data_IF_993924514921
#
_entry.id   IF_993924514921
#
_cell.length_a   1.000
_cell.length_b   1.000
_cell.length_c   1.000
_cell.angle_alpha   90.00
_cell.angle_beta   90.00
_cell.angle_gamma   90.00
#
_symmetry.space_group_name_H-M   'P 1'
#
loop_
_entity.id
_entity.type
_entity.pdbx_description
1 polymer ?
#
# COMPACT_ATOMS: atom_id res chain seq x y z
N UNK A 1 43.33 24.60 -1.91
CA UNK A 1 41.89 23.52 -1.05
C UNK A 1 40.86 23.85 -2.09
N UNK A 2 40.76 23.01 -3.05
CA UNK A 2 39.60 23.06 -3.36
C UNK A 2 38.54 22.20 -2.61
N UNK A 3 36.77 22.95 -2.84
CA UNK A 3 36.24 22.19 -1.36
C UNK A 3 35.74 20.92 -3.01
N UNK A 4 35.13 20.23 -2.09
CA UNK A 4 34.80 18.81 -2.64
C UNK A 4 34.08 18.34 -2.31
N UNK A 5 32.51 18.81 -2.51
CA UNK A 5 30.92 18.57 -1.98
C UNK A 5 29.90 19.85 -2.55
N UNK A 6 29.92 19.68 -4.02
CA UNK A 6 29.06 20.26 -4.58
C UNK A 6 28.01 19.13 -5.53
N UNK A 7 27.75 18.61 -4.54
CA UNK A 7 26.33 17.18 -4.85
C UNK A 7 25.00 17.68 -5.18
N UNK A 8 25.29 17.93 -6.38
CA UNK A 8 24.13 18.48 -7.09
C UNK A 8 22.99 18.42 -6.41
N UNK A 9 22.18 19.24 -6.10
CA UNK A 9 20.75 19.69 -5.67
C UNK A 9 20.18 18.89 -6.65
N UNK A 10 19.34 17.02 -6.10
CA UNK A 10 18.85 16.87 -7.08
C UNK A 10 17.77 16.94 -8.15
N UNK A 11 17.18 18.56 -7.95
CA UNK A 11 16.04 18.84 -8.85
C UNK A 11 16.75 19.37 -10.00
N UNK A 12 18.21 18.85 -10.66
CA UNK A 12 18.75 18.95 -11.87
C UNK A 12 18.48 17.29 -12.02
N UNK A 13 18.12 16.52 -12.45
CA UNK A 13 17.60 15.47 -12.79
C UNK A 13 16.54 15.46 -13.53
N UNK A 14 16.42 14.86 -15.11
CA UNK A 14 15.03 14.72 -15.60
C UNK A 14 14.17 14.24 -14.38
N UNK A 15 12.53 15.15 -14.77
CA UNK A 15 11.49 14.12 -14.18
C UNK A 15 11.55 12.70 -13.78
N UNK A 16 11.87 11.77 -14.68
CA UNK A 16 11.84 10.36 -14.64
C UNK A 16 12.72 9.85 -14.33
N UNK A 17 13.88 10.80 -14.62
CA UNK A 17 15.44 10.10 -13.49
C UNK A 17 14.66 10.36 -11.39
N UNK A 18 14.53 11.56 -11.47
CA UNK A 18 13.52 11.66 -9.91
C UNK A 18 12.87 10.52 -9.79
N UNK A 19 11.98 9.95 -10.49
CA UNK A 19 11.32 9.05 -10.07
C UNK A 19 11.74 7.65 -9.76
N UNK A 20 12.99 7.39 -10.99
CA UNK A 20 13.57 6.36 -10.44
C UNK A 20 14.39 6.33 -9.89
N UNK A 21 15.06 7.56 -9.12
CA UNK A 21 15.92 7.48 -7.64
C UNK A 21 15.12 7.70 -6.72
N UNK A 22 14.17 8.13 -6.73
CA UNK A 22 13.11 7.84 -4.99
C UNK A 22 13.42 6.65 -4.44
N UNK A 23 13.86 6.52 -3.13
CA UNK A 23 13.75 5.30 -2.51
C UNK A 23 12.22 4.54 -2.68
N UNK A 24 12.02 3.00 -2.62
CA UNK A 24 10.67 2.05 -2.36
C UNK A 24 9.83 2.80 -1.63
N UNK A 25 10.17 3.41 -0.30
CA UNK A 25 9.26 4.19 0.58
C UNK A 25 8.95 5.41 0.45
N UNK A 26 9.45 6.53 -0.39
CA UNK A 26 9.52 7.74 -1.29
C UNK A 26 8.68 7.30 -2.33
N UNK A 27 8.92 6.85 -3.10
CA UNK A 27 8.01 6.06 -4.58
C UNK A 27 6.69 5.34 -4.09
N UNK A 28 6.25 4.80 -3.14
CA UNK A 28 5.16 4.71 -1.90
C UNK A 28 4.51 5.66 -2.20
N UNK A 29 5.25 6.34 -0.91
CA UNK A 29 4.33 7.49 -0.74
C UNK A 29 3.69 8.74 -1.33
N UNK A 30 4.44 8.90 -2.52
CA UNK A 30 4.15 9.60 -3.79
C UNK A 30 2.80 8.99 -4.63
N UNK A 31 3.00 7.53 -4.68
CA UNK A 31 1.68 6.71 -5.57
C UNK A 31 0.66 6.77 -4.57
N UNK A 32 0.41 6.87 -3.33
CA UNK A 32 -0.27 7.27 -2.46
C UNK A 32 -0.92 8.69 -2.62
N UNK A 33 -0.01 9.61 -2.44
CA UNK A 33 -0.66 10.97 -2.76
C UNK A 33 -1.18 11.18 -4.16
N UNK A 34 -0.62 10.63 -5.01
CA UNK A 34 -1.04 10.83 -6.86
C UNK A 34 -2.95 10.30 -6.72
N UNK A 35 -2.36 9.09 -5.64
CA UNK A 35 -3.68 8.29 -6.34
C UNK A 35 -5.02 8.81 -5.64
N UNK A 36 -4.72 9.46 -4.60
CA UNK A 36 -5.85 10.12 -3.53
C UNK A 36 -6.05 11.52 -4.14
N UNK A 37 -5.13 12.39 -4.81
CA UNK A 37 -5.54 13.53 -5.78
C UNK A 37 -6.33 13.07 -6.95
N UNK A 38 -5.69 12.19 -7.49
CA UNK A 38 -6.31 11.73 -9.16
C UNK A 38 -7.78 11.12 -8.85
N UNK A 39 -8.00 9.92 -7.74
CA UNK A 39 -9.04 9.36 -7.65
C UNK A 39 -9.39 9.25 -6.30
N UNK A 40 -9.34 10.12 -5.64
CA UNK A 40 -9.67 9.88 -3.99
C UNK A 40 -11.43 10.15 -3.90
N UNK A 41 -12.03 10.59 -2.81
CA UNK A 41 -13.44 10.33 -2.57
C UNK A 41 -14.14 11.24 -3.20
N UNK A 42 -13.17 12.73 -3.25
CA UNK A 42 -14.12 13.59 -4.18
C UNK A 42 -14.46 13.21 -5.34
N UNK A 43 -13.85 12.40 -5.92
CA UNK A 43 -14.31 11.61 -7.37
C UNK A 43 -15.29 10.53 -7.71
N UNK A 44 -15.56 10.65 -6.19
CA UNK A 44 -16.19 8.87 -5.78
C UNK A 44 -15.08 7.69 -5.74
N UNK A 45 -14.48 7.50 -5.85
CA UNK A 45 -13.14 6.21 -5.82
C UNK A 45 -13.14 6.10 -4.47
N UNK A 46 -12.64 4.70 -4.15
CA UNK A 46 -11.92 4.13 -3.13
C UNK A 46 -10.57 3.81 -3.24
N UNK A 47 -9.55 4.28 -2.84
CA UNK A 47 -8.16 3.94 -3.26
C UNK A 47 -7.36 3.00 -2.31
N UNK A 48 -6.90 1.74 -2.88
CA UNK A 48 -6.01 0.76 -1.72
C UNK A 48 -5.10 0.55 -2.53
N UNK A 49 -3.98 0.22 -1.16
CA UNK A 49 -2.33 0.14 -2.31
C UNK A 49 -1.72 -1.09 -1.46
N UNK A 50 -1.34 -1.58 -2.32
CA UNK A 50 -0.75 -3.46 -1.86
C UNK A 50 0.90 -2.44 -0.84
N UNK A 51 1.85 -3.00 -0.05
CA UNK A 51 2.78 -2.96 0.34
C UNK A 51 3.83 -2.95 -0.56
N UNK A 52 4.64 -2.03 -0.53
CA UNK A 52 6.21 -2.34 -1.44
C UNK A 52 6.53 -3.62 -1.51
N UNK A 53 7.04 -4.16 -2.90
CA UNK A 53 7.70 -5.57 -2.94
C UNK A 53 8.65 -5.51 -3.85
N UNK A 54 9.68 -5.38 -3.92
CA UNK A 54 11.39 -5.48 -4.46
C UNK A 54 10.56 -6.26 -5.87
N UNK A 55 10.22 -7.49 -5.66
CA UNK A 55 9.81 -8.38 -6.83
C UNK A 55 8.32 -8.35 -7.40
N UNK A 56 7.65 -7.32 -6.96
CA UNK A 56 6.05 -7.57 -7.46
C UNK A 56 5.31 -6.40 -7.18
N UNK A 57 6.38 -5.23 -7.43
CA UNK A 57 5.87 -3.96 -7.17
C UNK A 57 5.19 -3.54 -6.66
N UNK A 58 4.02 -2.05 -6.75
CA UNK A 58 3.11 -1.84 -6.06
C UNK A 58 1.89 -1.88 -6.52
N UNK A 59 0.43 -2.34 -6.08
CA UNK A 59 -0.58 -2.15 -6.71
C UNK A 59 -1.56 -1.36 -6.52
N UNK A 60 -1.77 -0.53 -7.04
CA UNK A 60 -3.13 0.57 -6.60
C UNK A 60 -4.09 0.23 -7.29
N UNK A 61 -5.34 -0.16 -6.18
CA UNK A 61 -6.52 -0.49 -6.30
C UNK A 61 -7.53 0.06 -6.27
N UNK A 62 -8.58 0.27 -7.19
CA UNK A 62 -9.49 1.69 -7.38
C UNK A 62 -10.90 0.85 -7.58
N UNK A 63 -11.85 1.42 -6.72
CA UNK A 63 -13.14 0.73 -6.39
C UNK A 63 -14.19 1.98 -6.44
N UNK A 64 -15.05 1.98 -7.38
CA UNK A 64 -15.88 3.38 -7.53
C UNK A 64 -16.67 2.83 -8.81
N UNK A 65 -18.05 4.19 -8.56
CA UNK A 65 -19.03 3.88 -10.15
C UNK A 65 -19.23 2.41 -10.09
N UNK A 66 -18.93 1.28 -9.62
CA UNK A 66 -19.47 0.13 -9.86
C UNK A 66 -18.63 -0.57 -10.92
N UNK A 67 -17.17 0.04 -11.33
CA UNK A 67 -15.89 -0.53 -11.50
C UNK A 67 -15.11 -0.63 -10.42
N UNK A 68 -13.67 -1.90 -11.06
CA UNK A 68 -12.65 -1.64 -9.78
C UNK A 68 -11.32 -2.15 -11.32
N UNK A 69 -10.63 -1.07 -10.91
CA UNK A 69 -9.57 -1.13 -11.96
C UNK A 69 -8.32 -1.49 -11.34
N UNK A 70 -7.46 -1.77 -11.37
CA UNK A 70 -6.07 -1.94 -11.16
C UNK A 70 -4.81 -1.08 -12.20
N UNK A 71 -3.84 -0.17 -11.18
CA UNK A 71 -2.60 -0.21 -11.57
C UNK A 71 -1.79 -0.68 -11.12
N UNK A 72 -1.17 -1.17 -11.46
CA UNK A 72 0.18 -1.65 -11.29
C UNK A 72 1.53 -1.26 -11.58
N UNK A 73 2.54 -1.34 -10.23
CA UNK A 73 3.67 0.01 -10.91
C UNK A 73 4.68 -0.49 -10.54
N UNK A 74 5.76 -0.63 -11.36
CA UNK A 74 6.75 -1.31 -11.63
C UNK A 74 8.32 -0.59 -11.39
N UNK A 75 8.67 -0.02 -10.65
CA UNK A 75 10.30 1.16 -10.46
C UNK A 75 11.38 0.21 -10.40
N UNK A 76 11.55 0.67 -11.94
CA UNK A 76 12.69 -0.31 -12.30
C UNK A 76 13.97 0.91 -12.71
N UNK A 77 15.05 0.23 -12.54
CA UNK A 77 16.18 1.75 -12.97
C UNK A 77 16.33 1.43 -14.40
N UNK A 78 16.68 2.76 -15.18
CA UNK A 78 16.77 3.58 -16.40
C UNK A 78 17.28 2.45 -17.58
N UNK A 79 18.31 1.60 -16.91
CA UNK A 79 18.71 0.73 -17.70
C UNK A 79 18.00 -1.05 -17.94
N UNK A 80 16.86 -0.98 -17.01
CA UNK A 80 16.09 -2.18 -17.48
C UNK A 80 14.82 -1.39 -17.75
N UNK A 81 14.30 -1.76 -19.03
CA UNK A 81 12.70 -1.63 -19.64
C UNK A 81 11.57 -3.10 -19.16
N UNK A 82 10.74 -2.74 -18.92
CA UNK A 82 9.37 -3.84 -18.43
C UNK A 82 9.39 -4.33 -20.31
N UNK A 83 9.41 -5.46 -19.82
CA UNK A 83 9.10 -6.63 -20.98
C UNK A 83 7.57 -7.42 -20.81
N UNK A 84 7.60 -7.85 -21.80
CA UNK A 84 6.44 -9.02 -22.16
C UNK A 84 5.78 -9.73 -21.19
N UNK A 85 7.24 -10.57 -20.45
CA UNK A 85 7.08 -11.33 -19.03
C UNK A 85 6.01 -10.47 -18.03
N UNK A 86 6.38 -9.04 -18.38
CA UNK A 86 5.54 -8.45 -17.21
C UNK A 86 3.86 -7.82 -17.19
N UNK A 87 3.80 -7.47 -18.12
CA UNK A 87 2.74 -7.41 -18.97
C UNK A 87 1.49 -8.48 -18.41
N UNK A 88 2.28 -9.55 -19.20
CA UNK A 88 1.39 -11.07 -19.44
C UNK A 88 1.26 -11.22 -17.16
N UNK A 89 2.34 -10.99 -16.19
CA UNK A 89 2.25 -11.32 -15.14
C UNK A 89 0.77 -10.40 -14.58
N UNK A 90 0.70 -9.11 -14.98
CA UNK A 90 -0.33 -7.79 -14.78
C UNK A 90 -1.90 -8.18 -15.08
N UNK A 91 -1.69 -9.24 -16.65
CA UNK A 91 -2.89 -8.77 -17.38
C UNK A 91 -3.46 -10.19 -16.56
N UNK A 92 -2.84 -11.35 -16.21
CA UNK A 92 -3.33 -12.88 -15.76
C UNK A 92 -3.97 -11.97 -13.54
N UNK A 93 -3.37 -10.98 -13.41
CA UNK A 93 -4.17 -10.41 -12.12
C UNK A 93 -6.04 -9.95 -12.30
N UNK A 94 -6.59 -9.96 -13.71
CA UNK A 94 -7.71 -9.60 -13.99
C UNK A 94 -8.98 -10.35 -13.44
N UNK A 95 -8.91 -11.64 -13.89
CA UNK A 95 -10.19 -12.63 -13.94
C UNK A 95 -9.98 -12.60 -12.43
N UNK A 96 -8.81 -13.07 -11.81
CA UNK A 96 -8.92 -13.57 -10.07
C UNK A 96 -9.38 -12.54 -9.55
N UNK A 97 -9.25 -11.41 -9.53
CA UNK A 97 -9.40 -10.02 -8.97
C UNK A 97 -10.61 -9.33 -8.88
N UNK A 98 -11.36 -10.34 -10.22
CA UNK A 98 -12.66 -9.29 -10.77
C UNK A 98 -12.26 -7.83 -11.18
N UNK A 99 -11.78 -7.77 -11.96
CA UNK A 99 -10.79 -6.27 -12.28
C UNK A 99 -11.72 -5.71 -13.56
N UNK A 100 -12.11 -4.99 -13.80
CA UNK A 100 -12.32 -4.29 -15.35
C UNK A 100 -11.57 -3.93 -16.09
N UNK A 101 -10.28 -3.00 -15.68
CA UNK A 101 -9.56 -2.71 -16.14
C UNK A 101 -8.27 -2.93 -15.79
N UNK A 102 -6.85 -2.93 -16.09
CA UNK A 102 -5.46 -3.08 -15.57
C UNK A 102 -4.95 -2.21 -16.76
N UNK A 103 -3.66 -1.52 -15.43
CA UNK A 103 -2.76 -0.78 -16.01
C UNK A 103 -1.53 -1.43 -15.80
N UNK A 104 -0.34 -0.94 -16.47
CA UNK A 104 0.91 -0.82 -15.83
C UNK A 104 1.69 0.13 -15.88
N UNK A 105 1.88 0.66 -14.97
CA UNK A 105 3.18 1.89 -15.30
C UNK A 105 4.49 1.74 -14.47
N UNK A 106 5.42 2.21 -15.15
CA UNK A 106 6.84 1.98 -14.79
C UNK A 106 7.37 3.31 -14.76
N UNK A 107 8.41 3.67 -13.98
CA UNK A 107 8.94 4.49 -14.24
C UNK A 107 10.62 4.57 -15.25
N UNK A 108 10.38 3.64 -15.86
CA UNK A 108 11.79 3.28 -16.31
C UNK A 108 10.84 3.16 -18.20
N UNK A 109 11.49 2.42 -18.99
CA UNK A 109 10.66 2.20 -20.57
C UNK A 109 9.66 0.86 -20.49
N UNK A 110 9.49 0.57 -21.37
CA UNK A 110 8.61 -0.39 -22.37
C UNK A 110 9.21 -1.12 -23.43
N UNK A 111 9.95 -2.03 -23.57
CA UNK A 111 10.22 -3.00 -24.62
C UNK A 111 8.98 -3.15 -25.62
N UNK A 112 9.19 -3.09 -27.10
CA UNK A 112 8.54 -3.40 -28.02
C UNK A 112 7.99 -4.48 -28.14
N UNK A 113 7.99 -5.77 -27.66
CA UNK A 113 7.17 -6.70 -27.20
C UNK A 113 6.25 -6.48 -26.04
N UNK A 114 7.17 -5.64 -24.58
CA UNK A 114 5.84 -5.63 -24.27
C UNK A 114 4.53 -4.37 -24.62
N UNK A 115 4.59 -3.40 -25.11
CA UNK A 115 4.01 -2.93 -26.35
C UNK A 115 2.92 -3.43 -27.12
N UNK A 116 3.31 -4.89 -27.37
CA UNK A 116 2.29 -5.81 -28.41
C UNK A 116 1.89 -6.61 -27.20
N UNK A 117 2.53 -7.25 -26.56
CA UNK A 117 1.49 -8.03 -25.36
C UNK A 117 0.38 -7.45 -24.84
N UNK A 118 0.62 -5.77 -24.45
CA UNK A 118 -0.02 -5.12 -23.91
C UNK A 118 -1.27 -4.73 -24.71
N UNK A 119 -1.26 -4.87 -26.03
CA UNK A 119 -2.95 -4.50 -26.91
C UNK A 119 -3.10 -5.60 -27.15
N UNK A 120 -2.15 -6.57 -27.33
CA UNK A 120 -3.14 -8.53 -26.89
C UNK A 120 -4.13 -8.41 -25.96
N UNK A 121 -3.32 -8.39 -24.48
CA UNK A 121 -4.17 -7.96 -23.69
C UNK A 121 -4.59 -7.09 -22.35
N UNK A 122 -4.95 -6.18 -23.78
CA UNK A 122 -5.87 -5.01 -22.98
C UNK A 122 -5.93 -4.34 -22.11
N UNK A 123 -4.13 -4.12 -22.12
CA UNK A 123 -3.61 -3.47 -21.00
C UNK A 123 -3.06 -2.49 -20.92
N UNK A 124 -3.15 -1.51 -20.35
CA UNK A 124 -3.36 0.39 -20.33
C UNK A 124 -1.46 0.28 -20.24
N UNK A 125 -0.32 0.82 -20.71
CA UNK A 125 0.88 1.22 -20.68
C UNK A 125 0.77 2.71 -20.03
N UNK A 126 1.63 2.89 -19.04
CA UNK A 126 1.56 3.91 -18.16
C UNK A 126 2.98 4.62 -18.16
N UNK A 127 3.94 5.23 -19.22
CA UNK A 127 5.31 5.67 -18.61
C UNK A 127 5.78 6.68 -17.79
N UNK A 128 6.92 7.05 -18.09
CA UNK A 128 7.66 8.16 -16.87
C UNK A 128 6.94 9.04 -17.02
N UNK A 129 6.80 9.41 -18.06
CA UNK A 129 6.25 10.92 -18.65
C UNK A 129 4.60 10.99 -18.23
N UNK A 130 4.10 10.25 -18.46
CA UNK A 130 2.70 10.36 -17.40
C UNK A 130 2.12 9.85 -16.32
N UNK A 131 3.26 9.41 -15.47
CA UNK A 131 3.15 9.37 -14.27
C UNK A 131 3.74 11.15 -13.38
N UNK A 132 4.55 11.79 -14.30
CA UNK A 132 4.69 12.55 -13.97
C UNK A 132 3.29 13.86 -14.37
N UNK A 133 3.21 13.94 -15.85
CA UNK A 133 2.22 14.76 -15.74
C UNK A 133 1.00 14.56 -15.25
N UNK A 134 0.67 13.08 -14.84
CA UNK A 134 -0.13 13.15 -13.22
C UNK A 134 -0.14 13.71 -12.48
N UNK A 135 1.32 13.72 -11.58
CA UNK A 135 1.44 13.69 -10.53
C UNK A 135 1.55 15.74 -10.27
N UNK A 136 1.59 16.69 -11.61
CA UNK A 136 2.32 17.75 -11.57
C UNK A 136 0.19 18.46 -11.92
N UNK A 137 -0.62 17.57 -12.76
CA UNK A 137 -1.59 17.88 -13.05
C UNK A 137 -2.62 17.98 -11.47
N UNK A 138 -2.10 17.33 -10.80
CA UNK A 138 -2.59 17.00 -9.51
C UNK A 138 -2.39 17.89 -8.29
N UNK A 139 -1.23 18.92 -8.71
CA UNK A 139 -0.76 19.41 -7.88
C UNK A 139 0.47 18.57 -6.45
N UNK A 140 0.64 17.18 -6.74
CA UNK A 140 1.26 16.06 -6.16
C UNK A 140 3.14 16.89 -6.31
N UNK A 141 3.30 17.40 -5.11
CA UNK A 141 5.34 17.54 -5.45
C UNK A 141 5.42 16.69 -5.36
N UNK A 142 6.66 15.96 -6.11
CA UNK A 142 8.01 14.92 -6.05
C UNK A 142 8.86 15.30 -4.70
N UNK A 143 8.82 14.07 -3.78
CA UNK A 143 10.25 14.23 -3.06
C UNK A 143 11.28 14.24 -3.61
N UNK A 144 12.18 15.11 -2.41
CA UNK A 144 13.48 14.83 -2.90
C UNK A 144 14.02 13.25 -2.55
N UNK A 145 14.91 12.91 -3.81
CA UNK A 145 15.32 11.55 -3.50
C UNK A 145 16.51 11.41 -2.36
N UNK A 146 16.34 10.82 -1.45
CA UNK A 146 17.28 10.77 0.23
C UNK A 146 18.60 10.84 -0.54
N UNK A 147 19.71 11.69 -0.26
CA UNK A 147 21.11 11.33 -0.36
C UNK A 147 21.77 10.12 -0.19
N UNK A 148 21.95 9.61 -0.98
CA UNK A 148 22.35 7.58 -0.44
C UNK A 148 21.45 6.51 -1.24
N UNK A 149 20.47 6.68 -1.74
CA UNK A 149 19.78 5.77 -2.25
C UNK A 149 20.09 5.09 -3.83
N UNK A 150 21.20 5.75 -4.33
CA UNK A 150 21.67 5.19 -5.54
C UNK A 150 22.52 3.70 -5.34
N UNK A 151 21.43 2.71 -5.46
CA UNK A 151 21.69 1.67 -6.31
C UNK A 151 22.82 1.36 -6.71
N UNK A 152 24.06 1.41 -6.42
CA UNK A 152 25.31 0.16 -6.49
C UNK A 152 24.99 -1.13 -6.94
N UNK A 153 24.16 -1.52 -8.02
CA UNK A 153 24.23 -2.67 -8.34
C UNK A 153 24.57 -3.28 -8.87
N UNK A 154 26.12 -3.78 -8.53
CA UNK A 154 27.10 -4.38 -9.29
C UNK A 154 26.26 -5.51 -10.09
N UNK A 155 26.69 -5.31 -12.12
CA UNK A 155 26.10 -5.58 -12.62
C UNK A 155 27.25 -6.73 -13.01
N UNK A 156 27.05 -8.26 -12.09
CA UNK A 156 27.69 -9.59 -12.50
C UNK A 156 26.65 -10.65 -12.08
N UNK A 157 25.32 -11.23 -12.68
CA UNK A 157 25.56 -12.84 -12.34
C UNK A 157 24.39 -12.87 -13.42
N UNK A 158 24.63 -13.33 -14.95
CA UNK A 158 23.99 -14.20 -15.61
C UNK A 158 24.10 -15.89 -15.10
N UNK A 159 23.52 -16.60 -14.73
CA UNK A 159 23.68 -17.95 -15.79
C UNK A 159 21.92 -18.56 -15.78
N UNK A 160 21.94 -18.31 -17.37
CA UNK A 160 21.31 -19.36 -17.96
C UNK A 160 22.33 -20.25 -18.18
N UNK A 161 22.09 -21.32 -17.54
CA UNK A 161 22.37 -22.89 -18.20
C UNK A 161 21.69 -24.28 -17.99
N UNK A 162 20.80 -24.25 -18.86
CA UNK A 162 20.62 -25.85 -19.10
C UNK A 162 20.87 -27.06 -18.41
N UNK A 163 19.70 -27.44 -17.28
CA UNK A 163 19.68 -29.02 -17.27
C UNK A 163 18.63 -30.02 -16.55
N UNK A 164 18.22 -30.41 -17.71
CA UNK A 164 17.02 -31.88 -17.04
C UNK A 164 17.46 -32.63 -16.62
N UNK A 165 16.69 -33.10 -15.58
CA UNK A 165 17.20 -34.17 -14.69
C UNK A 165 16.27 -34.74 -14.24
N UNK A 166 15.45 -35.59 -14.02
CA UNK A 166 14.21 -36.24 -13.50
C UNK A 166 14.80 -37.45 -12.61
N UNK A 167 14.48 -37.13 -10.75
CA UNK A 167 14.37 -38.73 -10.22
C UNK A 167 13.95 -37.86 -8.89
N UNK A 168 13.20 -38.90 -8.43
CA UNK A 168 12.66 -39.35 -7.11
C UNK A 168 12.91 -38.85 -5.74
N UNK A 169 11.56 -39.07 -5.12
CA UNK A 169 11.72 -39.13 -3.67
C UNK A 169 11.15 -38.49 -2.35
N UNK A 170 10.02 -37.81 -2.19
CA UNK A 170 9.74 -38.75 -0.26
C UNK A 170 10.50 -37.92 0.11
N UNK A 171 9.84 -36.97 1.18
CA UNK A 171 9.84 -37.22 2.65
C UNK A 171 9.63 -35.92 3.12
N UNK A 172 8.62 -36.07 3.85
CA UNK A 172 8.07 -35.56 5.01
C UNK A 172 9.31 -34.33 6.10
N UNK A 173 8.98 -33.48 6.27
CA UNK A 173 9.65 -32.82 7.64
C UNK A 173 8.82 -31.53 8.10
N UNK A 174 8.12 -31.21 8.79
CA UNK A 174 7.42 -29.95 9.47
C UNK A 174 8.32 -28.70 9.50
N UNK A 175 8.11 -27.44 9.20
CA UNK A 175 8.70 -25.78 9.43
C UNK A 175 7.84 -25.91 10.50
N UNK A 176 8.30 -25.82 12.16
CA UNK A 176 7.96 -24.86 12.70
C UNK A 176 8.27 -23.42 12.65
N UNK A 177 7.06 -22.74 12.34
CA UNK A 177 6.80 -21.52 12.01
C UNK A 177 7.52 -20.73 13.99
N UNK A 178 8.89 -19.94 13.62
CA UNK A 178 9.04 -19.53 14.55
C UNK A 178 8.44 -18.09 14.93
N UNK A 179 7.55 -17.95 15.82
CA UNK A 179 7.24 -16.58 16.35
C UNK A 179 8.98 -15.99 16.85
N UNK A 180 8.77 -15.14 15.93
CA UNK A 180 9.61 -13.51 17.20
C UNK A 180 9.05 -13.17 18.20
N UNK A 181 9.48 -13.69 19.06
CA UNK A 181 9.27 -12.96 20.28
C UNK A 181 9.93 -11.60 20.38
N UNK A 182 9.26 -10.46 19.34
CA UNK A 182 9.55 -8.77 20.34
C UNK A 182 9.72 -8.65 21.44
N UNK A 183 10.11 -8.04 21.94
CA UNK A 183 9.85 -7.27 23.35
C UNK A 183 8.56 -6.43 23.44
N UNK A 184 7.31 -7.10 23.59
CA UNK A 184 5.85 -6.58 23.89
C UNK A 184 6.07 -6.10 24.98
N UNK A 185 6.24 -4.96 25.06
CA UNK A 185 5.77 -4.15 26.65
C UNK A 185 4.09 -4.81 27.04
N UNK A 186 4.75 -5.48 28.21
CA UNK A 186 3.44 -6.33 28.92
C UNK A 186 2.31 -5.61 29.53
N UNK A 187 2.54 -4.48 29.46
CA UNK A 187 1.56 -3.68 30.20
C UNK A 187 0.55 -3.06 28.91
N UNK A 188 1.16 -2.91 27.50
CA UNK A 188 0.32 -2.79 26.39
C UNK A 188 -1.61 -3.34 26.35
N UNK A 189 -2.07 -1.98 25.97
CA UNK A 189 -3.43 -2.79 25.49
C UNK A 189 -3.83 -3.43 24.18
N UNK A 190 -4.84 -4.23 23.64
CA UNK A 190 -4.44 -5.47 22.57
C UNK A 190 -4.44 -4.18 21.94
N UNK A 191 -5.32 -3.04 21.86
CA UNK A 191 -5.16 -2.67 20.51
C UNK A 191 -3.72 -1.82 20.28
N UNK A 192 -3.44 -0.93 21.38
CA UNK A 192 -1.75 -0.56 21.35
C UNK A 192 -0.57 -1.55 20.65
N UNK A 193 -1.26 -2.88 20.93
CA UNK A 193 -0.02 -4.01 20.48
C UNK A 193 -0.11 -4.22 18.58
N UNK A 194 -1.66 -3.99 18.36
CA UNK A 194 -1.92 -4.17 17.11
C UNK A 194 -1.47 -3.33 16.17
N UNK A 195 -1.43 -2.16 16.67
CA UNK A 195 -1.08 -0.38 16.23
C UNK A 195 0.25 -0.67 15.96
N UNK A 196 1.01 -0.55 17.05
CA UNK A 196 2.94 -1.12 17.38
C UNK A 196 3.03 -1.90 16.54
N UNK A 197 2.63 -2.94 15.84
CA UNK A 197 3.17 -3.63 14.37
C UNK A 197 3.43 -2.67 13.15
N UNK A 198 2.61 -1.86 13.22
CA UNK A 198 2.69 -0.98 12.14
C UNK A 198 3.51 -0.06 12.38
N UNK A 199 3.62 0.23 13.70
CA UNK A 199 4.82 1.76 13.84
C UNK A 199 5.99 2.28 13.20
N UNK A 200 6.26 0.87 12.66
CA UNK A 200 7.34 1.07 11.84
C UNK A 200 7.43 1.29 10.47
N UNK A 201 5.70 1.09 9.97
CA UNK A 201 5.24 1.83 8.09
C UNK A 201 4.48 2.79 8.05
N UNK A 202 3.94 2.91 9.31
CA UNK A 202 2.97 4.52 9.25
C UNK A 202 3.86 5.75 9.75
N UNK A 203 3.57 7.27 9.47
CA UNK A 203 4.38 8.18 9.87
C UNK A 203 3.57 8.29 11.02
N UNK A 204 4.68 8.95 12.16
CA UNK A 204 4.33 9.22 13.71
C UNK A 204 2.85 9.69 13.84
N UNK A 205 2.46 10.30 13.15
CA UNK A 205 1.37 11.40 13.23
C UNK A 205 -0.33 10.84 12.39
N UNK A 206 -0.29 9.25 11.91
CA UNK A 206 -0.57 8.50 11.98
C UNK A 206 -1.18 7.70 12.92
N UNK A 207 -0.04 7.10 13.39
CA UNK A 207 -0.01 6.30 14.65
C UNK A 207 -0.70 6.94 15.92
N UNK A 208 -0.36 8.21 16.06
CA UNK A 208 -0.65 8.95 17.31
C UNK A 208 -2.23 9.15 17.24
N UNK A 209 -3.02 9.35 15.74
CA UNK A 209 -4.05 9.46 15.48
C UNK A 209 -4.73 8.03 15.84
N UNK A 210 -4.58 6.90 14.95
CA UNK A 210 -5.01 5.64 15.10
C UNK A 210 -5.19 5.33 16.68
N UNK A 211 -4.22 5.49 17.28
CA UNK A 211 -4.17 5.49 18.68
C UNK A 211 -5.59 5.98 19.85
N UNK A 212 -5.41 7.47 19.04
CA UNK A 212 -6.72 8.35 19.89
C UNK A 212 -7.55 7.96 19.42
N UNK A 213 -7.91 7.45 18.43
CA UNK A 213 -9.42 6.64 17.99
C UNK A 213 -9.72 5.29 18.65
N UNK A 214 -8.67 4.45 18.20
CA UNK A 214 -8.82 3.62 19.12
C UNK A 214 -8.98 3.99 20.67
N UNK A 215 -8.87 4.58 21.47
CA UNK A 215 -8.54 4.99 22.80
C UNK A 215 -10.25 5.63 22.76
N UNK A 216 -10.59 6.31 21.99
CA UNK A 216 -11.99 7.06 21.92
C UNK A 216 -12.95 5.63 22.23
N UNK A 217 -12.85 4.78 21.41
CA UNK A 217 -13.74 3.44 21.07
C UNK A 217 -13.73 3.23 22.42
N UNK A 218 -13.17 2.28 23.23
CA UNK A 218 -13.03 2.23 24.49
C UNK A 218 -13.61 2.82 25.21
N UNK A 219 -14.09 4.00 24.71
CA UNK A 219 -14.60 5.48 25.95
C UNK A 219 -16.41 5.14 25.30
N UNK A 220 -16.54 4.71 24.24
CA UNK A 220 -17.76 4.48 23.74
C UNK A 220 -18.73 3.08 23.94
N UNK A 221 -17.95 2.09 24.83
CA UNK A 221 -18.33 0.72 24.67
C UNK A 221 -17.09 -0.17 25.69
N UNK A 222 -18.06 -1.36 25.95
CA UNK A 222 -17.45 -2.34 26.71
C UNK A 222 -17.25 -3.24 25.89
N UNK A 223 -16.07 -3.20 25.11
CA UNK A 223 -15.48 -4.16 24.24
C UNK A 223 -14.93 -4.96 24.74
N UNK A 224 -14.85 -6.69 24.07
CA UNK A 224 -14.22 -7.61 24.01
C UNK A 224 -13.36 -7.32 22.78
N UNK A 225 -12.21 -7.80 22.94
CA UNK A 225 -10.95 -7.09 21.70
C UNK A 225 -10.71 -9.03 20.87
N UNK A 226 -11.40 -9.03 19.71
CA UNK A 226 -10.11 -10.29 19.26
C UNK A 226 -9.86 -9.88 18.28
N UNK A 227 -8.39 -10.48 18.26
CA UNK A 227 -7.25 -9.82 17.38
C UNK A 227 -7.67 -10.59 16.00
N UNK A 228 -7.48 -10.88 14.71
CA UNK A 228 -7.07 -11.27 13.45
C UNK A 228 -5.81 -10.95 13.03
N UNK A 229 -4.84 -11.61 12.85
CA UNK A 229 -3.85 -11.27 11.61
C UNK A 229 -3.85 -12.57 10.29
N UNK A 230 -4.14 -11.46 9.12
CA UNK A 230 -4.29 -12.06 8.14
C UNK A 230 -2.66 -11.24 7.45
N UNK A 231 -2.77 -11.60 6.14
CA UNK A 231 -1.21 -11.79 5.63
C UNK A 231 -0.84 -10.47 5.72
N UNK A 232 -1.96 -9.54 5.29
CA UNK A 232 -1.29 -7.85 5.43
C UNK A 232 -2.21 -7.11 5.96
N UNK A 233 -2.95 -7.40 6.75
CA UNK A 233 -3.47 -6.72 8.03
C UNK A 233 -3.88 -7.72 9.09
N UNK A 234 -3.91 -6.44 10.38
CA UNK A 234 -4.46 -6.89 11.94
C UNK A 234 -5.61 -6.30 11.93
N UNK A 235 -6.60 -7.17 12.33
CA UNK A 235 -8.46 -6.80 12.47
C UNK A 235 -8.44 -7.09 13.86
N UNK A 236 -9.50 -5.71 14.34
CA UNK A 236 -9.87 -5.92 15.87
C UNK A 236 -10.85 -6.27 15.80
N UNK A 237 -11.68 -7.13 16.15
CA UNK A 237 -12.91 -7.70 16.56
C UNK A 237 -13.22 -6.74 17.43
N UNK A 238 -13.99 -5.37 18.12
CA UNK A 238 -14.81 -5.24 19.13
C UNK A 238 -16.00 -5.80 19.24
N UNK A 239 -16.42 -6.71 20.26
CA UNK A 239 -17.26 -7.06 20.87
C UNK A 239 -18.25 -6.76 21.96
N UNK A 240 -19.52 -6.73 22.10
CA UNK A 240 -20.53 -6.33 22.82
C UNK A 240 -21.51 -7.17 23.33
N UNK A 241 -20.68 -8.38 24.03
CA UNK A 241 -21.87 -9.65 24.00
C UNK A 241 -21.42 -10.40 22.76
N UNK A 242 -22.39 -10.79 22.61
CA UNK A 242 -22.55 -11.83 21.31
C UNK A 242 -21.95 -10.91 20.08
N UNK A 243 -22.15 -9.52 19.61
CA UNK A 243 -22.40 -8.89 18.31
C UNK A 243 -20.58 -8.06 18.37
N UNK A 244 -20.65 -8.15 17.08
CA UNK A 244 -19.82 -7.28 16.17
C UNK A 244 -20.10 -6.13 16.20
N UNK A 245 -20.23 -4.74 16.49
CA UNK A 245 -20.76 -4.00 16.48
C UNK A 245 -19.84 -2.91 15.41
N UNK A 246 -18.25 -3.37 15.57
CA UNK A 246 -17.53 -2.52 15.35
C UNK A 246 -15.77 -3.65 15.05
N UNK A 247 -15.53 -3.26 13.74
CA UNK A 247 -13.92 -4.20 13.10
C UNK A 247 -13.23 -2.50 12.75
N UNK A 248 -12.01 -2.96 13.74
CA UNK A 248 -10.94 -1.89 13.16
C UNK A 248 -9.72 -2.66 12.46
N UNK A 249 -8.85 -2.15 11.59
CA UNK A 249 -8.19 -2.68 10.33
C UNK A 249 -7.27 -1.75 10.55
N UNK A 250 -6.11 -2.52 10.61
CA UNK A 250 -4.89 -1.78 10.56
C UNK A 250 -3.76 -2.67 9.47
N UNK A 251 -4.05 -1.87 8.26
CA UNK A 251 -2.52 -2.16 7.47
C UNK A 251 -0.89 -1.50 7.21
N UNK A 252 -0.45 -1.71 6.81
CA UNK A 252 0.76 -1.10 6.37
C UNK A 252 0.87 0.49 5.68
N UNK A 253 -0.82 0.90 5.45
CA UNK A 253 -0.62 2.01 5.30
C UNK A 253 -1.85 2.32 5.59
N UNK A 254 -2.42 2.32 5.90
CA UNK A 254 -4.20 2.80 6.51
C UNK A 254 -4.41 2.12 7.84
N UNK A 255 -5.52 2.71 8.51
CA UNK A 255 -6.14 2.51 9.64
C UNK A 255 -7.69 2.68 9.04
N UNK A 256 -8.30 1.45 9.09
CA UNK A 256 -9.84 1.98 9.03
C UNK A 256 -10.79 1.25 10.07
N UNK A 257 -12.00 1.65 10.42
CA UNK A 257 -12.67 1.56 10.82
C UNK A 257 -13.78 1.75 10.76
N UNK A 258 -14.85 -0.13 10.74
CA UNK A 258 -15.99 -0.19 10.19
C UNK A 258 -16.83 -0.58 11.14
N UNK A 259 -17.88 -0.06 11.33
CA UNK A 259 -19.34 -0.07 11.95
C UNK A 259 -20.08 -0.78 11.56
N UNK A 260 -20.76 -1.61 11.97
CA UNK A 260 -21.78 -2.88 11.16
C UNK A 260 -23.38 -2.25 11.98
N UNK A 261 -23.49 -1.46 11.17
CA UNK A 261 -25.52 -1.06 11.84
C UNK A 261 -26.16 -2.06 10.46
N UNK A 262 -27.38 -2.75 11.39
CA UNK A 262 -28.11 -3.77 10.24
C UNK A 262 -27.46 -4.97 9.52
N UNK A 263 -26.14 -5.66 10.20
CA UNK A 263 -25.19 -6.47 9.53
C UNK A 263 -24.88 -6.13 8.65
N UNK A 264 -24.76 -4.83 7.98
CA UNK A 264 -23.52 -4.75 6.99
C UNK A 264 -22.34 -3.73 7.70
N UNK A 265 -21.16 -3.98 7.51
CA UNK A 265 -19.66 -3.26 8.23
C UNK A 265 -19.86 -1.91 7.35
N UNK A 266 -20.14 -1.20 7.29
CA UNK A 266 -19.77 0.53 6.88
C UNK A 266 -18.57 1.13 7.08
N UNK A 267 -17.55 1.82 6.60
CA UNK A 267 -16.18 2.31 6.89
C UNK A 267 -16.48 3.68 7.17
N UNK A 268 -16.80 3.83 8.53
CA UNK A 268 -16.67 5.67 9.45
C UNK A 268 -15.62 6.19 9.53
N UNK A 269 -14.26 5.36 9.60
CA UNK A 269 -13.22 6.17 10.28
C UNK A 269 -12.01 5.42 9.09
N UNK A 270 -11.26 6.45 8.15
CA UNK A 270 -10.37 6.07 7.21
C UNK A 270 -8.99 7.08 7.56
N UNK A 271 -8.32 6.47 8.04
CA UNK A 271 -7.12 7.11 8.25
C UNK A 271 -5.80 6.60 7.09
N UNK A 272 -5.04 7.35 6.13
CA UNK A 272 -4.20 6.53 5.50
C UNK A 272 -2.88 6.98 5.58
N UNK A 273 -1.86 6.51 5.44
CA UNK A 273 -0.16 7.29 5.70
C UNK A 273 -0.02 8.03 4.37
N UNK A 274 -0.68 8.80 3.46
CA UNK A 274 -0.63 9.23 2.42
C UNK A 274 -1.74 10.33 2.16
N UNK A 275 -2.51 10.67 3.40
CA UNK A 275 -3.41 12.20 3.30
C UNK A 275 -2.49 13.33 3.85
N UNK A 276 -2.02 13.74 2.69
CA UNK A 276 -1.35 15.37 3.32
C UNK A 276 -2.32 15.74 4.36
N UNK A 277 -3.34 16.38 4.22
CA UNK A 277 -4.49 16.59 5.44
C UNK A 277 -5.12 15.11 5.73
N UNK A 278 -4.98 14.78 7.11
CA UNK A 278 -5.86 13.86 7.49
C UNK A 278 -7.27 15.00 8.33
N UNK A 279 -8.38 14.70 8.16
CA UNK A 279 -9.08 15.31 8.95
C UNK A 279 -8.88 15.57 10.98
N UNK A 280 -8.68 16.51 10.89
CA UNK A 280 -8.50 16.58 12.75
C UNK A 280 -9.75 15.11 13.37
N UNK A 281 -8.88 14.60 14.76
CA UNK A 281 -9.62 13.41 14.91
C UNK A 281 -10.70 14.31 15.75
N UNK A 282 -11.23 15.08 15.83
CA UNK A 282 -12.66 15.47 16.76
C UNK A 282 -13.35 14.80 15.54
N UNK A 283 -13.73 15.58 14.27
CA UNK A 283 -14.16 15.66 13.22
C UNK A 283 -14.35 13.65 12.70
N UNK A 284 -13.11 12.42 12.55
CA UNK A 284 -13.77 11.54 12.92
C UNK A 284 -14.25 10.98 13.98
N UNK A 285 -14.28 11.11 15.13
CA UNK A 285 -15.24 10.82 16.36
C UNK A 285 -16.50 11.52 16.45
N UNK A 286 -16.89 12.92 15.39
CA UNK A 286 -18.24 13.00 15.51
C UNK A 286 -19.20 12.09 15.16
N UNK A 287 -17.84 11.60 13.45
CA UNK A 287 -19.18 10.67 12.70
C UNK A 287 -19.08 9.42 13.27
N UNK A 288 -18.07 8.96 13.82
CA UNK A 288 -18.28 7.57 14.91
C UNK A 288 -18.72 7.02 15.99
N UNK A 289 -18.93 8.12 16.65
CA UNK A 289 -19.80 8.19 17.65
C UNK A 289 -21.30 7.60 17.25
N UNK A 290 -22.15 8.39 16.80
CA UNK A 290 -23.49 8.16 16.14
C UNK A 290 -23.69 7.12 15.46
N UNK A 291 -22.67 6.21 14.84
CA UNK A 291 -22.48 5.06 14.25
C UNK A 291 -22.35 4.05 15.07
N UNK A 292 -20.94 3.83 16.37
CA UNK A 292 -21.47 2.91 17.06
C UNK A 292 -22.50 2.72 17.89
N UNK A 293 -22.82 4.49 18.70
CA UNK A 293 -24.18 4.08 19.41
C UNK A 293 -25.52 3.16 18.56
N UNK A 294 -25.36 3.89 17.52
CA UNK A 294 -26.75 3.43 16.52
C UNK A 294 -26.55 1.56 16.23
N UNK A 295 -25.13 1.21 16.03
CA UNK A 295 -24.41 -0.09 16.35
C UNK A 295 -25.04 -0.95 17.68
N UNK A 296 -25.14 -0.05 18.56
CA UNK A 296 -24.76 -1.16 20.10
C UNK A 296 -26.56 -0.97 20.58
N UNK A 297 -27.21 0.04 20.19
CA UNK A 297 -28.70 0.02 20.27
C UNK A 297 -29.63 -1.47 19.21
N UNK A 298 -28.87 -1.12 17.67
CA UNK A 298 -30.01 -2.43 17.02
C UNK A 298 -29.66 -3.52 17.39
#
# INVERSE_FOLDING_TARGET
MSDPADSGDGRDLAPADRLAALSEADFYALLGDLAAARWGESEGWTVDLSPPSPRSGIDVVLEGDGERRLLHVRQYPQSRAVGAPDVREVAALRDPRNLDRVALATTSSFSGAAREAARERSVRLVGPGELMEWAESAGVELPRPSPGSGTDVDSDSDPHSDSRGAAGRERARGRERGRERGDDPADASVPERAAGRYAGYWPAALGERALEVVGALDDLGDFDYEVRHADASTELRCRAGERVPVRVRFTETSFLVFVAAEGRPEPVVRLTAYRERQPPVSDLLAELRPAVERALDG
#
